data_IF_219773530950
#
_entry.id   IF_219773530950
#
_cell.length_a   1.000
_cell.length_b   1.000
_cell.length_c   1.000
_cell.angle_alpha   90.00
_cell.angle_beta   90.00
_cell.angle_gamma   90.00
#
_symmetry.space_group_name_H-M   'P 1'
#
loop_
_entity.id
_entity.type
_entity.pdbx_description
1 polymer ?
#
# COMPACT_ATOMS: atom_id res chain seq x y z
N UNK A 1 -11.50 10.99 -0.36
CA UNK A 1 -12.55 11.44 -1.42
C UNK A 1 -12.71 9.75 -1.95
N UNK A 2 -14.20 10.00 -2.26
CA UNK A 2 -14.52 8.67 -2.95
C UNK A 2 -14.96 9.47 -4.56
N UNK A 3 -15.24 8.49 -5.36
CA UNK A 3 -14.55 8.65 -7.03
C UNK A 3 -16.10 8.80 -7.77
N UNK A 4 -16.91 9.11 -6.80
CA UNK A 4 -18.63 9.05 -6.64
C UNK A 4 -19.02 10.85 -6.94
N UNK A 5 -18.18 11.26 -6.06
CA UNK A 5 -18.04 12.58 -5.24
C UNK A 5 -17.90 14.09 -6.21
N UNK A 6 -18.76 14.41 -5.78
CA UNK A 6 -18.83 16.47 -6.69
C UNK A 6 -17.60 16.83 -6.57
N UNK A 7 -17.25 16.67 -5.45
CA UNK A 7 -15.71 17.28 -4.83
C UNK A 7 -14.53 16.56 -6.08
N UNK A 8 -14.72 15.21 -5.87
CA UNK A 8 -13.78 14.70 -6.81
C UNK A 8 -13.68 14.92 -8.93
N UNK A 9 -14.95 14.90 -8.87
CA UNK A 9 -15.27 14.70 -10.56
C UNK A 9 -15.16 16.71 -10.66
N UNK A 10 -15.65 17.09 -10.12
CA UNK A 10 -15.72 18.42 -10.69
C UNK A 10 -13.86 19.13 -10.08
N UNK A 11 -13.54 19.26 -9.19
CA UNK A 11 -12.50 19.70 -8.69
C UNK A 11 -10.75 18.92 -8.63
N UNK A 12 -11.44 17.96 -8.11
CA UNK A 12 -9.45 17.42 -8.00
C UNK A 12 -9.70 16.55 -8.80
N UNK A 13 -9.93 16.08 -9.80
CA UNK A 13 -9.70 15.13 -10.70
C UNK A 13 -8.94 16.33 -12.22
N UNK A 14 -10.20 16.95 -12.63
CA UNK A 14 -9.81 18.64 -13.20
C UNK A 14 -8.34 19.19 -12.95
N UNK A 15 -8.07 19.36 -11.87
CA UNK A 15 -7.15 19.85 -10.90
C UNK A 15 -5.66 19.12 -11.17
N UNK A 16 -5.76 17.86 -11.05
CA UNK A 16 -4.85 17.00 -11.12
C UNK A 16 -4.24 16.24 -12.54
N UNK A 17 -5.19 16.47 -13.47
CA UNK A 17 -4.95 16.41 -14.84
C UNK A 17 -4.40 17.54 -15.50
N UNK A 18 -4.81 18.80 -14.99
CA UNK A 18 -3.89 20.08 -15.61
C UNK A 18 -2.62 20.28 -14.85
N UNK A 19 -2.26 20.02 -14.17
CA UNK A 19 -1.06 20.07 -13.58
C UNK A 19 -0.03 18.92 -14.05
N UNK A 20 -0.86 17.55 -13.95
CA UNK A 20 0.21 16.73 -15.08
C UNK A 20 0.35 17.06 -16.36
N UNK A 21 -0.89 17.92 -17.22
CA UNK A 21 -0.15 18.34 -18.49
C UNK A 21 0.51 19.65 -18.40
N UNK A 22 0.55 20.26 -17.69
CA UNK A 22 1.74 21.21 -17.19
C UNK A 22 2.61 21.67 -17.15
N UNK A 23 2.97 20.00 -16.51
CA UNK A 23 4.47 20.28 -15.89
C UNK A 23 5.36 18.68 -16.86
N UNK A 24 6.61 18.63 -16.28
CA UNK A 24 7.41 17.69 -16.81
C UNK A 24 7.58 16.77 -16.39
N UNK A 25 8.06 15.44 -16.90
CA UNK A 25 8.23 13.68 -16.22
C UNK A 25 8.49 13.87 -14.58
N UNK A 26 9.65 14.46 -14.44
CA UNK A 26 9.85 14.29 -13.13
C UNK A 26 8.82 15.01 -12.28
N UNK A 27 8.32 16.10 -12.15
CA UNK A 27 7.53 16.88 -11.74
C UNK A 27 5.93 16.38 -11.62
N UNK A 28 5.23 15.45 -12.52
CA UNK A 28 4.78 14.61 -12.85
C UNK A 28 4.06 13.70 -11.43
N UNK A 29 5.37 12.76 -11.40
CA UNK A 29 5.53 11.69 -10.39
C UNK A 29 5.18 12.50 -9.20
N UNK A 30 5.77 13.90 -8.96
CA UNK A 30 5.93 13.95 -7.58
C UNK A 30 4.19 14.46 -7.39
N UNK A 31 3.94 15.08 -8.14
CA UNK A 31 2.32 15.43 -8.45
C UNK A 31 1.13 14.40 -8.34
N UNK A 32 1.57 13.85 -8.81
CA UNK A 32 0.53 12.29 -8.53
C UNK A 32 0.95 11.80 -7.34
N UNK A 33 1.67 11.60 -6.54
CA UNK A 33 1.74 11.01 -5.11
C UNK A 33 1.33 12.25 -4.31
N UNK A 34 1.64 13.54 -4.36
CA UNK A 34 0.91 14.42 -4.00
C UNK A 34 -0.29 14.75 -3.88
N UNK A 35 -1.12 14.16 -5.08
CA UNK A 35 -2.39 14.05 -5.42
C UNK A 35 -2.69 13.30 -4.29
N UNK A 36 -2.72 11.49 -4.56
CA UNK A 36 -2.82 10.82 -3.86
C UNK A 36 -2.79 10.56 -2.40
N UNK A 37 -1.63 11.06 -2.22
CA UNK A 37 -1.66 11.42 -0.40
C UNK A 37 -2.89 12.38 0.34
N UNK A 38 -3.43 13.52 -0.64
CA UNK A 38 -4.27 14.30 -0.21
C UNK A 38 -5.84 13.23 -0.99
N UNK A 39 -5.85 12.52 -1.83
CA UNK A 39 -6.95 11.67 -1.92
C UNK A 39 -7.43 10.61 -0.50
N UNK A 40 -6.43 10.48 0.09
CA UNK A 40 -6.30 8.96 1.25
C UNK A 40 -6.82 10.18 2.37
N UNK A 41 -5.72 10.85 2.52
CA UNK A 41 -5.93 12.02 3.83
C UNK A 41 -7.19 12.51 4.10
N UNK A 42 -8.44 12.84 3.00
CA UNK A 42 -9.30 13.55 3.07
C UNK A 42 -10.83 12.23 3.15
N UNK A 43 -10.40 11.56 3.20
CA UNK A 43 -11.27 10.41 4.27
C UNK A 43 -10.73 9.76 5.67
N UNK A 44 -9.75 9.41 5.83
CA UNK A 44 -8.56 8.75 6.71
C UNK A 44 -7.52 9.29 6.81
N UNK A 45 -7.42 10.73 7.67
CA UNK A 45 -5.75 10.95 7.27
C UNK A 45 -4.60 10.53 8.22
N UNK A 46 -5.14 9.62 9.56
CA UNK A 46 -3.58 8.94 9.93
C UNK A 46 -3.31 7.37 9.21
N UNK A 47 -4.63 6.97 8.75
CA UNK A 47 -4.09 5.63 8.12
C UNK A 47 -3.45 6.06 6.81
N UNK A 48 -3.12 6.91 6.74
CA UNK A 48 -1.94 6.67 5.14
C UNK A 48 -0.27 6.67 5.64
N UNK A 49 -0.11 6.97 7.16
CA UNK A 49 1.24 6.78 7.44
C UNK A 49 1.41 5.03 7.06
N UNK A 50 0.44 3.84 7.30
CA UNK A 50 0.67 2.66 7.24
C UNK A 50 0.57 1.91 5.75
N UNK A 51 -0.02 3.03 4.60
CA UNK A 51 0.53 2.60 3.51
C UNK A 51 2.09 2.96 3.27
N UNK A 52 2.34 4.07 3.50
CA UNK A 52 3.96 4.83 3.06
C UNK A 52 4.83 3.94 4.57
N UNK A 53 4.89 3.16 5.56
CA UNK A 53 4.74 2.43 6.62
C UNK A 53 5.31 1.33 5.42
N UNK A 54 4.35 0.57 4.63
CA UNK A 54 4.28 -0.46 3.78
C UNK A 54 5.13 -0.70 2.97
N UNK A 55 5.06 0.82 2.09
CA UNK A 55 5.35 0.81 0.86
C UNK A 55 7.17 1.32 1.35
N UNK A 56 7.64 1.71 2.36
CA UNK A 56 8.96 1.98 3.29
C UNK A 56 9.49 0.69 3.01
N UNK A 57 8.99 -0.31 3.70
CA UNK A 57 9.06 -1.39 4.10
C UNK A 57 9.64 -2.53 3.40
N UNK A 58 8.79 -2.50 2.33
CA UNK A 58 8.97 -3.06 1.24
C UNK A 58 9.75 -2.51 -0.09
N UNK A 59 10.28 -1.63 0.18
CA UNK A 59 11.10 -0.63 -0.74
C UNK A 59 12.65 -1.10 -0.34
N UNK A 60 12.64 -1.31 0.87
CA UNK A 60 14.21 -1.52 1.37
C UNK A 60 13.84 -3.80 1.31
N UNK A 61 13.18 -4.57 1.34
CA UNK A 61 13.61 -5.35 1.19
C UNK A 61 13.58 -5.80 -0.11
N UNK A 62 13.19 -5.17 -1.11
CA UNK A 62 12.95 -5.51 -2.38
C UNK A 62 14.78 -5.00 -2.43
N UNK A 63 15.31 -3.87 -2.00
CA UNK A 63 16.64 -3.48 -2.24
C UNK A 63 17.78 -4.85 -1.85
N UNK A 64 17.31 -4.99 -0.50
CA UNK A 64 17.47 -6.12 0.42
C UNK A 64 17.47 -7.63 -0.44
N UNK A 65 16.77 -7.85 -1.16
CA UNK A 65 16.54 -9.05 -1.58
C UNK A 65 17.71 -9.23 -3.41
N UNK A 66 17.48 -8.25 -3.67
CA UNK A 66 18.51 -7.75 -4.84
C UNK A 66 19.67 -7.73 -4.70
N UNK A 67 20.10 -7.18 -3.39
CA UNK A 67 21.62 -7.03 -2.95
C UNK A 67 22.66 -8.52 -2.57
N UNK A 68 21.55 -9.51 -2.57
CA UNK A 68 22.09 -10.80 -2.02
C UNK A 68 22.07 -12.16 -3.19
N UNK A 69 23.23 -12.38 -3.54
CA UNK A 69 23.86 -13.58 -3.94
C UNK A 69 22.97 -14.99 -3.19
N UNK A 70 23.12 -14.78 -1.88
CA UNK A 70 22.76 -16.25 -1.34
C UNK A 70 21.21 -16.25 -0.97
N UNK A 71 20.58 -17.71 -1.03
CA UNK A 71 19.39 -17.68 -0.82
C UNK A 71 18.89 -17.69 0.27
N UNK A 72 19.18 -17.98 1.20
CA UNK A 72 19.23 -17.37 2.60
C UNK A 72 18.57 -15.66 2.84
N UNK A 73 19.63 -14.87 2.56
CA UNK A 73 19.72 -13.56 3.01
C UNK A 73 18.21 -13.01 1.53
N UNK A 74 18.07 -13.83 0.35
CA UNK A 74 17.03 -13.33 -0.45
C UNK A 74 15.52 -13.76 0.70
N UNK A 75 15.84 -15.03 0.65
CA UNK A 75 14.50 -15.75 1.46
C UNK A 75 14.20 -14.99 3.00
N UNK A 76 15.05 -14.18 3.67
CA UNK A 76 15.04 -13.22 4.75
C UNK A 76 14.06 -11.95 4.28
N UNK A 77 14.70 -11.55 3.44
CA UNK A 77 13.97 -10.47 2.88
C UNK A 77 12.95 -10.11 2.39
N UNK A 78 12.31 -11.45 1.99
CA UNK A 78 10.88 -12.02 1.92
C UNK A 78 9.67 -12.28 3.09
N UNK A 79 10.62 -12.88 3.53
CA UNK A 79 9.67 -13.58 5.14
C UNK A 79 9.68 -11.93 5.53
N UNK A 80 10.40 -10.86 5.85
CA UNK A 80 10.35 -9.82 6.03
C UNK A 80 8.95 -9.10 5.95
N UNK A 81 9.06 -8.78 4.60
CA UNK A 81 7.89 -8.11 3.95
C UNK A 81 6.73 -9.12 3.81
N UNK A 82 6.50 -9.94 3.84
CA UNK A 82 5.62 -10.96 4.14
C UNK A 82 4.94 -10.68 5.51
N UNK A 83 5.77 -11.18 6.41
CA UNK A 83 5.03 -11.04 8.23
C UNK A 83 5.11 -9.41 7.90
N UNK A 84 5.31 -8.37 7.41
CA UNK A 84 5.52 -6.65 7.75
C UNK A 84 3.66 -6.70 7.44
N UNK A 85 3.66 -6.94 6.36
CA UNK A 85 2.06 -7.05 5.24
C UNK A 85 1.33 -7.64 5.85
N UNK A 86 1.41 -8.88 6.27
CA UNK A 86 0.45 -9.77 6.63
C UNK A 86 -0.10 -9.04 7.93
N UNK A 87 0.78 -8.90 8.97
CA UNK A 87 0.59 -8.63 10.20
C UNK A 87 -0.44 -7.31 10.22
N UNK A 88 -0.01 -6.22 9.33
CA UNK A 88 -1.03 -5.15 9.44
C UNK A 88 -2.22 -5.26 8.57
N UNK A 89 -2.66 -6.28 7.75
CA UNK A 89 -3.58 -6.90 6.69
C UNK A 89 -4.56 -7.16 8.09
N UNK A 90 -3.66 -8.81 9.01
CA UNK A 90 -4.16 -9.32 10.19
C UNK A 90 -4.77 -8.15 11.27
N UNK A 91 -4.34 -7.42 11.70
CA UNK A 91 -4.53 -6.47 12.37
C UNK A 91 -5.58 -5.72 12.28
N UNK A 92 -5.44 -5.00 10.92
CA UNK A 92 -7.04 -3.95 11.01
C UNK A 92 -7.78 -4.39 10.43
N UNK A 93 -7.72 -5.59 9.62
CA UNK A 93 -8.86 -6.29 8.48
C UNK A 93 -9.40 -7.40 9.31
N UNK A 94 -8.70 -7.86 10.30
CA UNK A 94 -9.21 -9.77 10.58
C UNK A 94 -9.06 -9.80 12.02
N UNK A 95 -8.76 -8.89 12.73
CA UNK A 95 -8.73 -8.54 14.61
C UNK A 95 -9.92 -8.89 15.22
N UNK A 96 -10.58 -7.89 14.97
CA UNK A 96 -12.02 -8.32 15.38
C UNK A 96 -12.95 -9.16 14.64
N UNK A 97 -12.49 -10.04 13.58
CA UNK A 97 -13.21 -11.39 13.33
C UNK A 97 -12.78 -12.30 14.12
N UNK A 98 -11.29 -12.04 14.11
CA UNK A 98 -10.22 -13.72 15.03
C UNK A 98 -11.31 -13.38 16.37
N UNK A 99 -10.95 -11.88 17.26
CA UNK A 99 -11.12 -12.15 18.42
C UNK A 99 -12.83 -12.35 18.81
N UNK A 100 -13.84 -11.84 17.95
CA UNK A 100 -15.29 -12.56 17.81
C UNK A 100 -15.42 -14.02 18.06
N UNK A 101 -14.70 -14.51 17.26
CA UNK A 101 -14.49 -15.92 17.00
C UNK A 101 -13.81 -16.99 18.07
N UNK A 102 -13.08 -16.30 18.51
CA UNK A 102 -12.29 -17.06 20.06
C UNK A 102 -13.21 -16.98 21.13
N UNK A 103 -14.13 -15.56 20.85
CA UNK A 103 -14.73 -15.52 22.59
C UNK A 103 -16.12 -16.72 22.10
N UNK A 104 -16.52 -16.68 20.86
CA UNK A 104 -17.36 -17.71 20.64
C UNK A 104 -17.54 -18.78 21.33
N UNK A 105 -15.62 -19.55 20.55
CA UNK A 105 -15.61 -20.77 21.13
C UNK A 105 -15.25 -21.22 22.33
N UNK A 106 -14.26 -20.29 22.81
CA UNK A 106 -13.90 -20.57 23.98
C UNK A 106 -14.57 -19.65 25.31
N UNK A 107 -15.76 -19.08 25.43
CA UNK A 107 -16.14 -18.23 25.96
C UNK A 107 -15.47 -17.13 26.60
N UNK A 108 -13.92 -16.86 26.49
CA UNK A 108 -13.34 -15.77 26.77
C UNK A 108 -14.05 -14.41 26.09
N UNK A 109 -14.18 -13.53 27.20
CA UNK A 109 -14.88 -11.58 27.11
C UNK A 109 -13.65 -10.79 26.34
N UNK A 110 -12.94 -11.52 25.34
CA UNK A 110 -11.95 -10.56 25.36
C UNK A 110 -12.67 -9.20 24.25
N UNK A 111 -11.70 -8.15 24.82
CA UNK A 111 -12.28 -6.94 23.74
C UNK A 111 -12.14 -6.70 22.31
N UNK A 112 -13.54 -6.87 22.07
CA UNK A 112 -13.28 -6.59 20.09
C UNK A 112 -12.64 -5.38 19.79
N UNK A 113 -11.51 -5.49 19.11
CA UNK A 113 -11.05 -3.89 18.12
C UNK A 113 -11.71 -3.91 17.35
N UNK A 114 -12.35 -2.71 17.41
CA UNK A 114 -13.11 -1.58 16.11
C UNK A 114 -11.69 -0.45 15.98
N UNK A 115 -11.45 -1.24 14.62
CA UNK A 115 -10.45 0.02 13.82
C UNK A 115 -10.95 0.51 12.73
N UNK A 116 -10.75 1.92 12.57
CA UNK A 116 -11.35 2.55 11.28
C UNK A 116 -10.67 2.07 10.18
N UNK A 117 -11.32 1.29 9.45
CA UNK A 117 -10.36 0.21 8.50
C UNK A 117 -9.41 1.37 7.33
N UNK A 118 -8.22 1.42 6.78
CA UNK A 118 -7.76 1.98 5.86
C UNK A 118 -8.06 1.81 4.62
N UNK A 119 -8.48 2.43 3.91
CA UNK A 119 -8.71 2.94 2.57
C UNK A 119 -7.80 2.09 1.81
N UNK A 120 -8.34 0.72 1.15
CA UNK A 120 -7.27 0.28 0.47
C UNK A 120 -5.57 -0.72 1.02
N UNK A 121 -6.49 -0.77 2.27
CA UNK A 121 -5.16 -1.48 2.73
C UNK A 121 -4.73 -2.96 2.27
N UNK A 122 -5.85 -4.04 1.52
CA UNK A 122 -5.47 -5.01 1.15
C UNK A 122 -5.07 -4.55 -0.22
N UNK A 123 -5.59 -3.88 -1.15
CA UNK A 123 -4.54 -3.30 -2.39
C UNK A 123 -3.06 -3.11 -2.13
N UNK A 124 -2.97 -2.11 -1.49
CA UNK A 124 -1.68 -1.79 -1.69
C UNK A 124 -0.74 -3.01 -0.52
N UNK A 125 -1.19 -3.56 0.26
CA UNK A 125 -0.44 -4.80 0.97
C UNK A 125 0.24 -5.92 -0.22
N UNK A 126 -0.87 -6.04 -1.14
CA UNK A 126 -0.88 -7.30 -2.24
C UNK A 126 0.28 -6.45 -3.11
N UNK A 127 0.18 -5.31 -3.32
CA UNK A 127 1.35 -4.50 -4.47
C UNK A 127 2.76 -4.78 -4.18
N UNK A 128 2.67 -4.43 -2.72
CA UNK A 128 4.16 -4.18 -2.24
C UNK A 128 4.47 -5.50 -1.93
N UNK A 129 3.66 -6.72 -1.56
CA UNK A 129 3.96 -7.87 -1.81
C UNK A 129 4.31 -8.47 -3.20
N UNK A 130 3.31 -8.54 -4.55
CA UNK A 130 3.86 -8.22 -5.60
C UNK A 130 5.61 -8.17 -5.68
N UNK A 131 5.63 -7.21 -5.49
CA UNK A 131 6.96 -6.38 -5.74
C UNK A 131 8.06 -7.31 -5.01
N UNK A 132 8.49 -7.21 -3.77
CA UNK A 132 9.35 -8.05 -3.32
C UNK A 132 8.91 -9.62 -3.69
N UNK A 133 8.13 -10.46 -3.74
CA UNK A 133 8.07 -11.78 -4.52
C UNK A 133 8.36 -11.83 -6.05
N UNK A 134 8.11 -11.10 -6.84
CA UNK A 134 8.58 -10.45 -8.28
C UNK A 134 10.12 -10.73 -8.16
N UNK A 135 10.92 -9.70 -7.24
CA UNK A 135 12.17 -9.60 -6.96
C UNK A 135 12.69 -10.54 -6.77
N UNK A 136 12.19 -11.37 -5.70
CA UNK A 136 12.75 -12.75 -5.27
C UNK A 136 12.47 -13.74 -6.23
N UNK A 137 11.89 -13.68 -7.35
CA UNK A 137 11.52 -14.17 -8.34
C UNK A 137 12.27 -14.38 -9.21
N UNK A 138 12.90 -13.37 -9.74
CA UNK A 138 13.55 -12.78 -10.49
C UNK A 138 12.90 -12.41 -11.87
N UNK A 139 11.50 -12.41 -11.34
CA UNK A 139 10.69 -11.22 -12.83
C UNK A 139 10.54 -10.21 -12.97
N UNK A 140 11.25 -9.68 -11.40
CA UNK A 140 11.11 -7.95 -11.89
C UNK A 140 12.59 -7.49 -11.54
N UNK A 141 13.08 -6.21 -12.00
CA UNK A 141 14.11 -5.69 -11.27
C UNK A 141 13.73 -4.94 -10.14
N UNK A 142 14.51 -4.75 -8.89
CA UNK A 142 14.62 -3.80 -8.22
C UNK A 142 14.53 -1.80 -8.51
N UNK A 143 13.40 -1.42 -7.57
CA UNK A 143 13.21 -0.19 -7.81
C UNK A 143 14.29 0.57 -7.47
N UNK A 144 14.65 1.81 -7.91
CA UNK A 144 15.96 2.35 -7.84
C UNK A 144 15.28 3.97 -7.13
N UNK A 145 14.07 4.13 -7.37
CA UNK A 145 13.69 5.36 -6.88
C UNK A 145 12.15 5.23 -5.97
N UNK A 146 12.04 5.70 -4.84
CA UNK A 146 11.54 5.86 -3.51
C UNK A 146 10.22 5.96 -4.51
N UNK A 147 10.23 7.63 -4.83
CA UNK A 147 9.24 8.31 -5.48
C UNK A 147 8.48 7.57 -6.42
N UNK A 148 8.99 6.97 -7.18
CA UNK A 148 8.09 6.14 -8.46
C UNK A 148 7.61 4.50 -8.02
N UNK A 149 8.45 4.06 -6.40
CA UNK A 149 7.66 2.79 -6.14
C UNK A 149 6.75 3.50 -5.05
N UNK A 150 6.81 4.21 -4.16
CA UNK A 150 5.71 5.25 -3.97
C UNK A 150 4.63 5.04 -4.55
N UNK A 151 4.61 5.61 -6.31
CA UNK A 151 3.85 6.53 -6.86
C UNK A 151 2.98 5.05 -7.50
N UNK A 152 3.84 3.87 -7.90
CA UNK A 152 2.87 2.52 -7.88
C UNK A 152 1.99 2.01 -7.19
N UNK A 153 2.37 2.12 -5.83
CA UNK A 153 1.23 1.80 -4.81
C UNK A 153 0.65 2.68 -4.18
N UNK A 154 0.89 3.72 -4.50
CA UNK A 154 -0.13 5.16 -3.93
C UNK A 154 -1.41 5.46 -4.92
N UNK A 155 -0.98 5.45 -5.85
CA UNK A 155 -1.62 6.09 -7.22
C UNK A 155 -3.42 5.79 -7.00
N UNK A 156 -4.03 6.86 -6.68
CA UNK A 156 -5.12 6.85 -6.38
C UNK A 156 -6.21 6.20 -7.16
N UNK A 157 -6.28 6.66 -8.20
CA UNK A 157 -6.89 5.51 -9.71
C UNK A 157 -6.76 3.82 -9.32
N UNK A 158 -6.17 4.08 -8.52
CA UNK A 158 -5.59 1.93 -8.80
C UNK A 158 -6.18 1.26 -7.56
N UNK A 159 -5.87 1.82 -5.94
CA UNK A 159 -5.74 1.36 -5.04
C UNK A 159 -7.36 1.25 -4.25
N UNK A 160 -8.54 1.87 -4.98
CA UNK A 160 -9.79 1.61 -4.23
C UNK A 160 -10.61 0.71 -5.41
N UNK A 161 -10.35 0.65 -6.31
CA UNK A 161 -11.08 -0.45 -7.22
C UNK A 161 -10.18 -0.76 -8.69
N UNK A 162 -8.98 -0.30 -9.08
CA UNK A 162 -8.46 -0.93 -9.73
C UNK A 162 -7.69 -2.66 -9.80
N UNK A 163 -7.55 -3.66 -10.59
CA UNK A 163 -6.99 -4.43 -10.74
C UNK A 163 -5.75 -4.94 -9.45
N UNK A 164 -5.66 -5.94 -9.39
CA UNK A 164 -4.28 -6.14 -8.53
C UNK A 164 -3.55 -6.39 -9.33
N UNK A 165 -2.20 -5.57 -9.80
CA UNK A 165 -1.40 -5.33 -10.67
C UNK A 165 -0.29 -5.59 -10.29
N UNK A 166 0.59 -6.69 -10.97
CA UNK A 166 1.70 -7.15 -10.91
C UNK A 166 3.04 -6.50 -11.08
N UNK A 167 4.27 -6.26 -10.36
CA UNK A 167 5.05 -5.17 -10.94
C UNK A 167 6.27 -6.11 -11.91
#
# INVERSE_FOLDING_TARGET
MVFADLLFIYLFLPTVLGFYYLFQAQARNVILVAASIIFYTWGEPVWVILLIFSATVDFHCGKFIASRDDARGRRLGLVISLVSNLSLLAAFKYSGFLVTNINALTGARLPVPHFSLPIGISFYTFQTISYTVDIYRGRASVQKSFLQFLLFVSLFSQLIAGPIVRY
#
